data_IF_325502555861
#
_entry.id   IF_325502555861
#
_cell.length_a   1.000
_cell.length_b   1.000
_cell.length_c   1.000
_cell.angle_alpha   90.00
_cell.angle_beta   90.00
_cell.angle_gamma   90.00
#
_symmetry.space_group_name_H-M   'P 1'
#
loop_
_entity.id
_entity.type
_entity.pdbx_description
1 polymer ?
#
# COMPACT_ATOMS: atom_id res chain seq x y z
N UNK A 1 -46.75 -48.66 -27.08
CA UNK A 1 -46.47 -47.92 -26.01
C UNK A 1 -45.83 -46.97 -25.70
N UNK A 2 -46.22 -45.65 -25.40
CA UNK A 2 -45.90 -44.15 -25.48
C UNK A 2 -44.11 -44.02 -25.10
N UNK A 3 -43.09 -43.62 -25.57
CA UNK A 3 -41.86 -43.61 -24.99
C UNK A 3 -41.96 -41.82 -24.02
N UNK A 4 -41.19 -42.67 -23.09
CA UNK A 4 -41.08 -41.28 -21.90
C UNK A 4 -39.68 -40.56 -22.48
N UNK A 5 -40.38 -39.28 -23.16
CA UNK A 5 -39.22 -37.90 -23.21
C UNK A 5 -39.14 -37.45 -21.91
N UNK A 6 -37.90 -37.87 -21.20
CA UNK A 6 -37.09 -36.97 -20.26
C UNK A 6 -36.51 -35.97 -20.69
N UNK A 7 -37.61 -35.02 -20.70
CA UNK A 7 -37.36 -33.64 -20.34
C UNK A 7 -36.52 -33.03 -19.77
N UNK A 8 -35.11 -33.29 -20.12
CA UNK A 8 -33.74 -32.53 -19.48
C UNK A 8 -34.30 -30.84 -19.56
N UNK A 9 -34.69 -30.06 -18.09
CA UNK A 9 -34.99 -28.72 -17.97
C UNK A 9 -33.53 -28.01 -18.11
N UNK A 10 -33.39 -26.99 -18.95
CA UNK A 10 -32.22 -26.64 -19.58
C UNK A 10 -31.77 -25.56 -18.65
N UNK A 11 -32.12 -25.19 -17.34
CA UNK A 11 -32.44 -24.07 -16.45
C UNK A 11 -31.43 -24.07 -15.40
N UNK A 12 -31.41 -25.44 -15.07
CA UNK A 12 -29.81 -25.35 -13.47
C UNK A 12 -28.63 -25.51 -14.45
N UNK A 13 -28.49 -25.95 -15.67
CA UNK A 13 -27.26 -25.71 -15.80
C UNK A 13 -26.87 -23.90 -16.46
N UNK A 14 -27.63 -23.15 -16.90
CA UNK A 14 -27.55 -21.83 -17.11
C UNK A 14 -27.47 -21.47 -16.19
N UNK A 15 -28.00 -21.31 -14.92
CA UNK A 15 -28.30 -20.60 -13.45
C UNK A 15 -26.81 -21.11 -13.27
N UNK A 16 -26.46 -22.42 -13.19
CA UNK A 16 -24.66 -22.61 -12.63
C UNK A 16 -24.02 -21.39 -13.14
N UNK A 17 -24.12 -21.26 -14.46
CA UNK A 17 -23.23 -20.69 -15.60
C UNK A 17 -22.92 -18.90 -15.40
N UNK A 18 -24.40 -18.61 -15.10
CA UNK A 18 -24.57 -17.40 -14.53
C UNK A 18 -23.89 -16.96 -13.16
N UNK A 19 -24.00 -18.05 -11.90
CA UNK A 19 -23.42 -17.85 -10.54
C UNK A 19 -21.62 -17.88 -11.18
N UNK A 20 -21.62 -18.69 -11.96
CA UNK A 20 -19.68 -18.09 -11.97
C UNK A 20 -19.42 -17.31 -12.64
N UNK A 21 -20.09 -16.70 -13.80
CA UNK A 21 -19.58 -15.55 -14.14
C UNK A 21 -19.80 -14.12 -13.10
N UNK A 22 -20.93 -14.23 -12.60
CA UNK A 22 -20.99 -13.04 -11.29
C UNK A 22 -19.80 -13.20 -10.70
N UNK A 23 -19.07 -14.86 -9.97
CA UNK A 23 -18.44 -14.94 -9.00
C UNK A 23 -17.22 -14.29 -9.66
N UNK A 24 -16.73 -14.54 -10.79
CA UNK A 24 -15.65 -14.32 -11.92
C UNK A 24 -15.53 -12.80 -12.03
N UNK A 25 -16.43 -11.58 -12.54
CA UNK A 25 -16.49 -10.65 -12.67
C UNK A 25 -16.56 -9.79 -11.23
N UNK A 26 -17.01 -9.92 -9.83
CA UNK A 26 -16.36 -10.21 -8.34
C UNK A 26 -14.90 -10.19 -8.08
N UNK A 27 -14.26 -11.50 -8.44
CA UNK A 27 -13.03 -11.97 -8.15
C UNK A 27 -11.82 -11.15 -8.95
N UNK A 28 -12.47 -10.65 -10.26
CA UNK A 28 -11.93 -9.60 -11.37
C UNK A 28 -11.81 -8.15 -10.76
N UNK A 29 -12.76 -7.38 -10.14
CA UNK A 29 -12.99 -6.15 -9.54
C UNK A 29 -12.18 -6.30 -8.27
N UNK A 30 -12.19 -7.21 -7.36
CA UNK A 30 -11.18 -7.46 -6.03
C UNK A 30 -9.46 -7.26 -6.87
N UNK A 31 -9.04 -8.00 -7.68
CA UNK A 31 -7.87 -8.55 -8.33
C UNK A 31 -7.58 -6.90 -8.66
N UNK A 32 -8.44 -6.24 -9.54
CA UNK A 32 -8.54 -5.22 -10.02
C UNK A 32 -7.50 -4.07 -9.28
N UNK A 33 -8.34 -3.71 -7.94
CA UNK A 33 -8.32 -2.85 -6.78
C UNK A 33 -7.23 -3.38 -6.10
N UNK A 34 -6.75 -4.63 -6.00
CA UNK A 34 -5.62 -4.81 -5.42
C UNK A 34 -4.43 -4.39 -6.12
N UNK A 35 -4.50 -4.31 -7.22
CA UNK A 35 -2.84 -4.46 -8.34
C UNK A 35 -3.23 -2.69 -8.16
N UNK A 36 -4.33 -1.92 -8.64
CA UNK A 36 -4.09 -0.41 -8.30
C UNK A 36 -3.43 -0.06 -6.99
N UNK A 37 -3.71 -0.85 -6.00
CA UNK A 37 -3.35 -0.48 -4.17
C UNK A 37 -1.53 0.07 -4.58
N UNK A 38 -1.15 -1.39 -5.40
CA UNK A 38 -0.23 -2.19 -4.91
C UNK A 38 0.71 -0.49 -5.84
N UNK A 39 0.31 -0.63 -7.40
CA UNK A 39 0.80 0.36 -8.12
C UNK A 39 1.09 1.75 -7.46
N UNK A 40 -0.05 2.09 -6.72
CA UNK A 40 0.14 3.44 -6.24
C UNK A 40 1.02 3.64 -4.84
N UNK A 41 1.30 2.52 -3.93
CA UNK A 41 2.30 2.22 -3.61
C UNK A 41 3.95 2.00 -4.38
N UNK A 42 3.72 1.50 -5.84
CA UNK A 42 4.54 1.78 -6.48
C UNK A 42 5.54 3.19 -6.81
N UNK A 43 4.46 4.11 -6.85
CA UNK A 43 4.85 5.64 -7.14
C UNK A 43 5.47 6.57 -6.25
N UNK A 44 5.07 5.89 -4.50
CA UNK A 44 5.57 6.62 -3.56
C UNK A 44 7.08 6.40 -3.68
N UNK A 45 7.42 4.90 -3.58
CA UNK A 45 8.75 4.78 -3.84
C UNK A 45 9.70 5.23 -4.48
N UNK A 46 10.89 5.71 -3.69
CA UNK A 46 12.11 6.17 -5.30
C UNK A 46 12.69 5.26 -5.71
N UNK A 47 12.46 4.76 -6.73
CA UNK A 47 12.81 3.75 -8.19
C UNK A 47 13.23 4.60 -9.58
N UNK A 48 13.77 3.77 -10.28
CA UNK A 48 14.30 4.44 -11.92
C UNK A 48 12.92 4.25 -12.36
N UNK A 49 12.85 5.53 -12.69
CA UNK A 49 11.60 5.56 -13.72
C UNK A 49 11.51 4.75 -15.35
N UNK A 50 12.56 3.91 -15.58
CA UNK A 50 13.05 2.80 -16.72
C UNK A 50 12.97 1.55 -16.20
N UNK A 51 12.45 1.46 -14.65
CA UNK A 51 12.51 -0.22 -14.16
C UNK A 51 11.10 -0.49 -13.86
N UNK A 52 10.83 -1.50 -14.92
CA UNK A 52 9.26 -1.94 -14.44
C UNK A 52 9.43 -3.23 -13.16
N UNK A 53 9.04 -2.32 -11.94
CA UNK A 53 8.55 -2.94 -11.14
C UNK A 53 7.94 -3.92 -10.79
N UNK A 54 7.97 -5.37 -10.02
CA UNK A 54 7.09 -6.69 -10.05
C UNK A 54 6.18 -6.04 -8.30
N UNK A 55 5.70 -6.91 -7.90
CA UNK A 55 4.60 -6.35 -7.45
C UNK A 55 5.37 -6.59 -5.72
N UNK A 56 6.21 -8.12 -5.43
CA UNK A 56 7.02 -8.20 -4.78
C UNK A 56 8.05 -7.13 -4.56
N UNK A 57 8.97 -6.82 -5.55
CA UNK A 57 9.66 -5.37 -5.14
C UNK A 57 8.81 -4.06 -4.86
N UNK A 58 7.65 -3.80 -5.58
CA UNK A 58 7.53 -2.59 -4.71
C UNK A 58 6.99 -2.31 -3.21
N UNK A 59 6.48 -4.16 -3.22
CA UNK A 59 6.32 -4.50 -1.24
C UNK A 59 7.57 -4.20 -0.37
N UNK A 60 8.49 -4.55 -0.73
CA UNK A 60 9.96 -5.11 -0.23
C UNK A 60 10.36 -3.73 -0.61
N UNK A 61 10.38 -2.84 -1.19
CA UNK A 61 10.66 -1.33 -1.24
C UNK A 61 10.10 -0.25 -0.11
N UNK A 62 8.68 -0.92 -0.36
CA UNK A 62 7.69 0.15 0.59
C UNK A 62 8.19 -0.13 1.99
N UNK A 63 8.15 -1.25 2.55
CA UNK A 63 8.83 -1.52 3.72
C UNK A 63 10.19 -0.68 3.92
N UNK A 64 11.04 -0.79 3.45
CA UNK A 64 12.46 -0.45 3.54
C UNK A 64 12.77 0.87 3.48
N UNK A 65 11.43 1.56 2.25
CA UNK A 65 10.99 3.16 2.33
C UNK A 65 10.67 3.60 3.72
N UNK A 66 9.87 3.13 4.22
CA UNK A 66 8.95 3.20 5.49
C UNK A 66 9.90 3.27 6.92
N UNK A 67 10.64 2.23 6.91
CA UNK A 67 11.55 2.11 7.98
C UNK A 67 12.10 3.30 8.03
N UNK A 68 12.98 3.53 6.79
CA UNK A 68 14.26 4.42 6.91
C UNK A 68 13.25 6.13 6.93
N UNK A 69 12.33 6.01 6.46
CA UNK A 69 11.80 7.79 6.81
C UNK A 69 11.54 7.59 8.26
N UNK A 70 10.89 6.80 9.20
CA UNK A 70 10.89 6.45 10.39
C UNK A 70 12.57 7.05 11.13
N UNK A 71 12.97 6.14 10.80
CA UNK A 71 14.32 6.39 11.25
C UNK A 71 14.95 7.84 11.10
N UNK A 72 14.81 8.04 10.06
CA UNK A 72 15.26 10.07 9.66
C UNK A 72 14.69 11.07 10.40
N UNK A 73 13.50 10.68 10.28
CA UNK A 73 12.06 11.54 11.16
C UNK A 73 12.27 11.83 13.16
N UNK A 74 12.58 10.46 13.90
CA UNK A 74 13.61 10.31 14.75
C UNK A 74 14.64 10.95 14.83
N UNK A 75 15.87 10.77 14.27
CA UNK A 75 16.92 11.89 14.10
C UNK A 75 16.89 13.26 13.82
N UNK A 76 15.81 13.56 12.83
CA UNK A 76 15.65 14.80 12.73
C UNK A 76 15.06 15.91 14.21
N UNK A 77 13.97 15.03 14.54
CA UNK A 77 13.41 15.29 15.98
C UNK A 77 15.08 15.58 17.11
N UNK A 78 15.76 14.24 17.21
CA UNK A 78 16.74 14.61 18.28
C UNK A 78 17.51 15.90 17.69
N UNK A 79 17.79 16.05 16.30
CA UNK A 79 18.82 17.32 15.70
C UNK A 79 18.11 18.70 16.60
N UNK A 80 16.87 18.67 15.89
CA UNK A 80 15.94 19.92 16.16
C UNK A 80 16.35 20.09 17.94
N UNK A 81 16.07 18.75 18.53
CA UNK A 81 15.99 19.24 20.25
C UNK A 81 17.42 19.03 20.42
N UNK A 82 18.32 18.94 20.20
CA UNK A 82 20.24 19.34 20.59
C UNK A 82 19.98 20.54 19.92
N UNK A 83 19.95 21.51 19.28
CA UNK A 83 20.16 22.27 18.93
C UNK A 83 19.41 23.28 19.62
N UNK A 84 17.88 23.18 19.61
CA UNK A 84 17.22 23.79 20.33
C UNK A 84 17.96 24.41 21.81
N UNK A 85 18.01 23.36 22.94
CA UNK A 85 18.97 22.95 23.92
C UNK A 85 20.11 24.05 23.71
N UNK A 86 20.44 23.62 22.91
CA UNK A 86 22.08 24.54 22.63
C UNK A 86 21.88 26.00 22.34
N UNK A 87 21.21 26.22 21.38
CA UNK A 87 20.78 27.75 21.73
C UNK A 87 20.15 28.27 23.08
N UNK A 88 19.47 27.81 23.68
CA UNK A 88 18.39 28.11 24.93
C UNK A 88 20.02 27.90 25.71
N UNK A 89 20.51 27.30 26.09
CA UNK A 89 21.71 27.36 27.26
C UNK A 89 22.73 28.46 27.08
N UNK A 90 23.12 28.64 25.31
CA UNK A 90 23.70 29.82 25.42
C UNK A 90 23.19 31.71 25.28
N UNK A 91 21.58 31.76 24.99
CA UNK A 91 20.90 32.53 25.67
C UNK A 91 20.53 32.63 27.55
N UNK A 92 20.76 31.82 27.69
CA UNK A 92 20.58 32.02 29.33
C UNK A 92 22.09 32.16 29.74
N UNK A 93 23.41 31.83 29.04
CA UNK A 93 24.62 31.95 29.60
C UNK A 93 25.27 33.32 29.06
N UNK A 94 24.56 33.93 28.06
CA UNK A 94 24.81 35.43 27.97
C UNK A 94 24.06 36.70 28.52
N UNK A 95 23.03 36.14 29.59
CA UNK A 95 21.90 37.06 30.20
C UNK A 95 22.65 36.73 31.62
N UNK A 96 23.39 35.72 31.95
CA UNK A 96 23.73 35.66 33.27
C UNK A 96 25.20 36.38 33.50
N UNK A 97 25.68 36.72 32.51
CA UNK A 97 27.21 37.41 32.59
C UNK A 97 26.68 38.93 32.59
N UNK A 98 25.21 39.46 32.12
CA UNK A 98 24.88 40.94 31.88
C UNK A 98 24.57 41.30 33.31
N UNK A 99 24.67 40.66 34.26
CA UNK A 99 24.68 40.74 35.74
C UNK A 99 25.31 41.27 36.67
#
# INVERSE_FOLDING_TARGET
MPEMTENETPTKKQHRKKNRETHNAVERHRKKKINAGINRIGELIPCSPALKQSKNMILDQAFKYITELKRQNDELLQIMLDRFYSTWIFQLGESRERI
#
